data_IF_502564062129
#
_entry.id   IF_502564062129
#
_cell.length_a   1.000
_cell.length_b   1.000
_cell.length_c   1.000
_cell.angle_alpha   90.00
_cell.angle_beta   90.00
_cell.angle_gamma   90.00
#
_symmetry.space_group_name_H-M   'P 1'
#
loop_
_entity.id
_entity.type
_entity.pdbx_description
1 polymer ?
#
# COMPACT_ATOMS: atom_id res chain seq x y z
N UNK A 1 0.24 -7.96 22.61
CA UNK A 1 -0.82 -8.97 22.60
C UNK A 1 -0.45 -10.11 23.31
N UNK A 2 -1.01 -10.50 24.64
CA UNK A 2 -0.84 -11.90 24.95
C UNK A 2 -2.51 -12.60 25.07
N UNK A 3 -2.27 -14.06 24.66
CA UNK A 3 -4.05 -14.44 24.48
C UNK A 3 -5.18 -12.83 24.11
N UNK A 4 -6.10 -12.94 24.75
CA UNK A 4 -6.72 -11.35 24.47
C UNK A 4 -6.98 -10.00 24.96
N UNK A 5 -5.58 -9.98 25.69
CA UNK A 5 -5.51 -8.81 25.84
C UNK A 5 -4.05 -8.35 25.20
N UNK A 6 -4.40 -7.01 24.74
CA UNK A 6 -3.90 -5.90 23.88
C UNK A 6 -3.02 -4.73 25.26
N UNK A 7 -1.99 -4.86 25.21
CA UNK A 7 -1.35 -3.89 25.67
C UNK A 7 -0.37 -2.44 24.88
N UNK A 8 -0.74 -1.54 25.79
CA UNK A 8 0.07 -0.63 24.79
C UNK A 8 1.33 -0.33 25.50
N UNK A 9 2.44 -0.67 24.34
CA UNK A 9 4.20 -0.69 25.07
C UNK A 9 4.41 0.63 25.53
N UNK A 10 3.45 1.93 25.50
CA UNK A 10 4.41 3.31 25.34
C UNK A 10 5.26 3.61 24.39
N UNK A 11 5.71 2.98 23.37
CA UNK A 11 6.61 3.20 22.08
C UNK A 11 5.98 3.18 20.97
N UNK A 12 5.75 4.89 20.13
CA UNK A 12 5.93 5.45 19.10
C UNK A 12 6.89 5.30 18.59
N UNK A 13 6.50 4.92 17.12
CA UNK A 13 7.55 5.17 16.24
C UNK A 13 7.26 5.96 15.12
N UNK A 14 8.37 6.19 14.84
CA UNK A 14 8.45 8.50 14.23
C UNK A 14 8.49 6.97 12.56
N UNK A 15 7.43 7.06 12.32
CA UNK A 15 7.15 7.07 10.77
C UNK A 15 7.30 8.34 9.96
N UNK A 16 7.15 8.59 8.57
CA UNK A 16 6.87 9.75 7.91
C UNK A 16 5.76 10.32 8.06
N UNK A 17 5.36 11.42 7.40
CA UNK A 17 4.53 12.27 7.96
C UNK A 17 3.27 11.35 7.28
N UNK A 18 1.65 12.10 8.29
CA UNK A 18 0.44 11.16 8.27
C UNK A 18 0.17 9.66 7.64
N UNK A 19 0.81 8.75 8.59
CA UNK A 19 0.82 7.30 8.42
C UNK A 19 -0.47 6.83 8.39
N UNK A 20 -1.02 6.69 6.95
CA UNK A 20 -2.31 6.09 6.48
C UNK A 20 -2.71 5.03 6.78
N UNK A 21 -2.18 3.52 6.70
CA UNK A 21 -1.92 2.42 6.31
C UNK A 21 -0.74 1.64 6.99
N UNK A 22 -0.74 0.50 7.50
CA UNK A 22 0.35 -0.41 7.68
C UNK A 22 -0.34 -1.86 7.66
N UNK A 23 1.21 -2.73 7.25
CA UNK A 23 0.86 -3.85 7.01
C UNK A 23 2.07 -4.32 7.08
N UNK A 24 1.80 -5.73 7.92
CA UNK A 24 3.08 -6.50 8.92
C UNK A 24 2.76 -7.73 7.62
N UNK A 25 4.36 -8.12 7.11
CA UNK A 25 4.67 -8.78 6.64
C UNK A 25 4.48 -10.40 7.25
N UNK A 26 3.76 -11.33 6.48
CA UNK A 26 3.57 -13.22 7.33
C UNK A 26 4.59 -13.54 7.87
N UNK A 27 5.98 -13.48 7.78
CA UNK A 27 6.89 -13.33 8.56
C UNK A 27 7.34 -12.91 9.75
N UNK A 28 6.29 -11.41 10.21
CA UNK A 28 6.07 -11.13 11.70
C UNK A 28 7.24 -9.99 12.02
N UNK A 29 8.58 -10.47 10.79
CA UNK A 29 9.45 -9.61 11.13
C UNK A 29 9.64 -8.42 10.42
N UNK A 30 8.98 -7.52 9.53
CA UNK A 30 9.13 -6.33 9.28
C UNK A 30 7.60 -5.79 9.24
N UNK A 31 7.42 -4.41 9.37
CA UNK A 31 5.75 -4.41 8.81
C UNK A 31 6.42 -2.96 7.91
N UNK A 32 5.36 -2.34 7.23
CA UNK A 32 5.52 -1.16 6.25
C UNK A 32 4.17 0.18 6.72
N UNK A 33 4.77 1.07 6.58
CA UNK A 33 3.71 2.08 7.20
C UNK A 33 3.54 2.89 5.24
N UNK A 34 2.00 2.92 5.23
CA UNK A 34 2.07 4.56 3.85
C UNK A 34 2.12 5.89 4.53
N UNK A 35 3.32 6.49 4.39
CA UNK A 35 3.19 7.65 4.75
C UNK A 35 2.59 8.68 3.72
N UNK A 36 1.56 8.91 3.78
CA UNK A 36 0.45 10.04 2.92
C UNK A 36 1.24 11.26 2.65
N UNK A 37 1.96 11.54 3.74
CA UNK A 37 2.74 13.25 3.64
C UNK A 37 1.51 14.61 3.89
N UNK A 38 0.73 14.66 2.87
CA UNK A 38 -0.40 15.94 3.15
C UNK A 38 -1.92 14.91 3.75
N UNK A 39 -1.77 14.90 5.21
CA UNK A 39 -3.23 14.93 5.41
C UNK A 39 -4.57 14.17 4.41
N UNK A 40 -3.95 13.12 4.07
CA UNK A 40 -5.24 12.61 3.03
C UNK A 40 -5.19 12.76 1.40
N UNK A 41 -4.40 13.49 1.26
CA UNK A 41 -4.40 14.44 0.08
C UNK A 41 -3.29 14.23 -0.88
N UNK A 42 -3.18 15.02 -2.06
CA UNK A 42 -2.48 14.95 -3.07
C UNK A 42 -1.72 16.46 -3.05
N UNK A 43 -0.15 16.50 -2.84
CA UNK A 43 0.50 17.49 -3.16
C UNK A 43 1.55 17.80 -4.01
N UNK A 44 1.00 16.84 -4.87
CA UNK A 44 2.59 17.03 -5.75
C UNK A 44 3.93 16.39 -5.64
N UNK A 45 4.08 15.98 -4.32
CA UNK A 45 5.21 15.88 -3.81
C UNK A 45 5.45 14.49 -3.71
N UNK A 46 6.60 13.87 -3.43
CA UNK A 46 6.66 12.27 -2.82
C UNK A 46 6.53 11.75 -1.97
N UNK A 47 6.36 11.14 -1.03
CA UNK A 47 6.24 10.20 -0.25
C UNK A 47 6.67 8.74 0.12
N UNK A 48 6.69 8.48 1.30
CA UNK A 48 7.33 7.43 1.74
C UNK A 48 6.57 6.53 2.12
N UNK A 49 7.17 5.28 1.75
CA UNK A 49 6.85 3.81 2.66
C UNK A 49 7.76 3.85 3.66
N UNK A 50 7.57 3.66 5.09
CA UNK A 50 8.67 3.57 5.87
C UNK A 50 8.62 1.55 6.19
N UNK A 51 9.47 1.60 7.01
CA UNK A 51 10.22 0.02 7.03
C UNK A 51 9.87 0.09 8.83
N UNK A 52 9.92 -0.98 9.08
CA UNK A 52 9.63 -0.97 10.29
C UNK A 52 10.16 -2.59 10.76
N UNK A 53 11.08 -2.38 11.51
CA UNK A 53 12.20 -3.95 11.82
C UNK A 53 11.44 -4.24 13.69
N UNK A 54 10.57 -5.48 13.31
CA UNK A 54 10.03 -5.63 14.23
C UNK A 54 10.70 -6.36 14.82
N UNK A 55 11.98 -7.38 14.51
CA UNK A 55 13.05 -8.17 15.62
C UNK A 55 13.56 -7.40 16.25
N UNK A 56 14.15 -5.82 15.98
CA UNK A 56 14.82 -4.88 16.87
C UNK A 56 13.98 -4.56 18.53
N UNK A 57 15.16 -4.51 18.85
CA UNK A 57 14.76 -4.61 20.52
C UNK A 57 15.29 -3.06 20.92
N UNK A 58 14.12 -2.12 21.09
CA UNK A 58 12.94 -1.97 20.67
C UNK A 58 12.28 -1.82 19.27
N UNK A 59 11.41 -2.03 18.52
CA UNK A 59 11.15 -1.73 17.32
C UNK A 59 11.72 -0.37 16.94
N UNK A 60 12.09 -0.01 15.24
CA UNK A 60 12.80 0.70 15.03
C UNK A 60 12.23 0.75 13.36
N UNK A 61 12.29 2.09 13.09
CA UNK A 61 12.75 2.44 11.61
C UNK A 61 13.77 2.22 11.08
N UNK A 62 13.86 1.42 10.07
CA UNK A 62 15.47 0.91 9.58
C UNK A 62 15.19 1.96 8.34
N UNK A 63 14.24 1.65 7.32
CA UNK A 63 14.59 2.51 5.66
C UNK A 63 12.90 3.42 5.53
N UNK A 64 13.18 4.11 4.51
CA UNK A 64 12.19 4.61 4.15
C UNK A 64 12.49 4.69 2.58
N UNK A 65 11.36 3.91 1.66
CA UNK A 65 11.20 3.85 0.32
C UNK A 65 10.49 4.96 -0.32
N UNK A 66 10.93 5.69 -1.58
CA UNK A 66 10.16 6.78 -1.72
C UNK A 66 9.45 6.04 -2.86
N UNK A 67 7.45 6.80 -3.08
CA UNK A 67 6.96 5.63 -3.81
C UNK A 67 6.12 6.49 -4.88
N UNK A 68 5.91 7.65 -4.38
CA UNK A 68 5.07 8.76 -5.33
C UNK A 68 4.10 9.50 -4.38
N UNK A 69 3.22 10.38 -4.74
CA UNK A 69 2.26 11.27 -4.26
C UNK A 69 0.74 10.76 -3.82
N UNK A 70 0.90 10.67 -2.30
CA UNK A 70 -0.24 10.35 -1.72
C UNK A 70 -0.06 8.60 -1.14
N UNK A 71 0.57 7.92 -0.70
CA UNK A 71 0.05 6.29 -0.67
C UNK A 71 -0.67 6.45 0.44
N UNK A 72 -1.64 4.96 -0.33
CA UNK A 72 -2.81 5.47 1.08
C UNK A 72 -2.86 3.65 1.13
N UNK A 73 -3.52 2.94 0.29
CA UNK A 73 -3.80 1.73 0.44
C UNK A 73 -1.95 0.60 0.33
N UNK A 74 -2.48 -0.21 0.94
CA UNK A 74 -1.08 -1.32 1.49
C UNK A 74 -1.18 -2.85 1.50
N UNK A 75 -0.71 -3.39 1.19
CA UNK A 75 -0.99 -4.73 0.94
C UNK A 75 0.65 -5.54 0.56
N UNK A 76 0.86 -6.37 1.60
CA UNK A 76 1.99 -7.17 1.32
C UNK A 76 1.41 -8.51 1.01
N UNK A 77 2.17 -9.13 0.09
CA UNK A 77 2.09 -10.64 -0.80
C UNK A 77 1.90 -11.40 0.43
N UNK A 78 1.06 -12.69 0.33
CA UNK A 78 1.12 -13.63 1.15
C UNK A 78 2.45 -14.75 0.98
N UNK A 79 3.45 -14.66 0.28
CA UNK A 79 4.95 -15.45 0.60
C UNK A 79 5.74 -14.02 0.99
N UNK A 80 5.22 -12.87 1.37
CA UNK A 80 6.09 -11.69 1.89
C UNK A 80 6.99 -11.59 1.24
N UNK A 81 6.97 -11.57 -0.04
CA UNK A 81 8.24 -11.15 -1.13
C UNK A 81 8.04 -9.84 -1.73
N UNK A 82 6.84 -9.79 -1.88
CA UNK A 82 6.37 -8.30 -2.30
C UNK A 82 5.38 -7.43 -2.19
N UNK A 83 5.07 -5.69 -1.68
CA UNK A 83 4.04 -5.19 -1.45
C UNK A 83 3.79 -4.33 -2.35
N UNK A 84 2.69 -3.72 -2.12
CA UNK A 84 2.32 -2.66 -3.32
C UNK A 84 1.91 -1.74 -2.32
N UNK A 85 1.99 -0.26 -2.74
CA UNK A 85 1.21 0.74 -2.51
C UNK A 85 0.26 1.23 -3.60
N UNK A 86 -1.03 1.56 -3.15
CA UNK A 86 -1.65 2.16 -3.98
C UNK A 86 -1.19 4.32 -3.96
N UNK A 87 -1.21 4.77 -5.08
CA UNK A 87 -0.44 5.82 -4.88
C UNK A 87 -1.49 7.16 -5.44
N UNK A 88 -2.09 7.85 -5.43
CA UNK A 88 -2.77 8.78 -5.44
C UNK A 88 -2.66 9.66 -6.58
N UNK A 89 -1.40 9.96 -6.78
CA UNK A 89 -0.83 10.56 -7.70
C UNK A 89 -1.92 12.15 -8.23
N UNK A 90 -2.61 12.82 -7.58
CA UNK A 90 -3.24 14.20 -7.55
C UNK A 90 -4.39 13.34 -8.23
N UNK A 91 -4.51 12.40 -8.43
CA UNK A 91 -6.12 11.88 -9.06
C UNK A 91 -7.31 12.24 -8.46
N UNK A 92 -7.30 13.21 -6.87
CA UNK A 92 -8.52 13.52 -5.93
C UNK A 92 -8.25 14.87 -6.34
N UNK A 93 -7.16 15.44 -6.79
CA UNK A 93 -7.16 17.36 -6.31
C UNK A 93 -7.26 17.48 -8.04
N UNK A 94 -8.02 17.54 -8.55
CA UNK A 94 -8.74 18.24 -10.07
C UNK A 94 -9.47 19.91 -9.33
N UNK A 95 -8.29 20.98 -10.02
CA UNK A 95 -7.75 20.98 -11.00
C UNK A 95 -6.11 21.42 -10.66
N UNK A 96 -5.79 21.12 -9.93
CA UNK A 96 -4.45 21.52 -9.28
C UNK A 96 -2.84 20.91 -10.82
N UNK A 97 -2.49 21.78 -10.50
CA UNK A 97 -0.85 21.28 -11.96
C UNK A 97 -0.73 20.35 -11.51
N UNK A 98 -0.66 19.32 -10.23
CA UNK A 98 -0.15 18.05 -10.86
C UNK A 98 -1.09 17.40 -10.98
N UNK A 99 -2.52 17.71 -11.10
CA UNK A 99 -3.64 16.30 -11.62
C UNK A 99 -3.72 15.53 -12.58
N UNK A 100 -3.64 14.55 -11.88
CA UNK A 100 -3.66 13.51 -12.79
C UNK A 100 -4.87 12.71 -12.78
N UNK A 101 -5.36 12.14 -14.44
CA UNK A 101 -6.59 11.47 -14.05
C UNK A 101 -6.87 9.45 -12.89
N UNK A 102 -5.68 9.18 -13.16
CA UNK A 102 -5.06 8.35 -13.29
C UNK A 102 -4.30 7.73 -11.54
N UNK A 103 -4.79 7.32 -11.20
CA UNK A 103 -3.19 6.91 -9.74
C UNK A 103 -2.54 5.78 -10.47
N UNK A 104 -1.77 5.65 -9.22
CA UNK A 104 -0.69 4.31 -9.54
C UNK A 104 -0.58 3.38 -8.73
N UNK A 105 -0.24 2.52 -9.19
CA UNK A 105 0.20 0.88 -7.86
C UNK A 105 1.67 1.33 -8.04
N UNK A 106 2.56 1.59 -6.67
CA UNK A 106 3.80 0.96 -6.61
C UNK A 106 4.23 0.08 -6.30
N UNK A 107 4.93 -0.88 -7.00
CA UNK A 107 4.93 -2.37 -6.67
C UNK A 107 6.52 -2.28 -5.89
N UNK A 108 6.69 -3.22 -4.83
CA UNK A 108 7.98 -3.02 -3.87
C UNK A 108 8.46 -4.46 -3.63
N UNK A 109 9.68 -4.62 -3.96
CA UNK A 109 10.03 -6.00 -3.75
C UNK A 109 10.46 -6.06 -1.96
N UNK A 110 10.46 -6.94 -1.53
CA UNK A 110 10.78 -7.05 -0.50
C UNK A 110 12.25 -8.33 0.23
N UNK A 111 12.79 -8.40 0.38
CA UNK A 111 14.31 -9.18 0.82
C UNK A 111 14.45 -9.10 2.09
N UNK A 112 14.41 -9.43 3.02
CA UNK A 112 14.36 -9.86 4.45
C UNK A 112 14.05 -8.27 4.82
N UNK A 113 14.82 -7.00 5.25
CA UNK A 113 14.46 -6.01 6.08
C UNK A 113 15.22 -5.13 4.55
N UNK A 114 15.26 -5.46 3.66
CA UNK A 114 15.51 -4.39 2.68
C UNK A 114 14.23 -4.19 1.33
N UNK A 115 13.54 -3.31 1.15
CA UNK A 115 12.74 -3.01 0.07
C UNK A 115 13.01 -2.07 -0.81
N UNK A 116 12.87 -2.48 -1.67
CA UNK A 116 13.06 -1.47 -3.44
C UNK A 116 12.21 -1.62 -3.94
N UNK A 117 11.39 -0.26 -4.28
CA UNK A 117 10.36 0.06 -5.44
C UNK A 117 11.45 -0.61 -6.59
N UNK A 118 10.32 -1.18 -7.53
CA UNK A 118 10.67 -1.57 -8.53
C UNK A 118 9.70 -1.42 -9.88
N UNK A 119 9.12 -0.70 -10.00
CA UNK A 119 8.15 0.39 -10.68
C UNK A 119 6.61 0.36 -10.26
N UNK A 120 6.00 1.20 -11.14
CA UNK A 120 4.48 1.69 -10.98
C UNK A 120 4.29 1.17 -12.04
N UNK A 121 2.71 0.90 -11.88
CA UNK A 121 2.04 0.27 -12.87
C UNK A 121 0.41 1.96 -12.76
N UNK A 122 -0.13 1.96 -13.66
CA UNK A 122 -1.06 2.83 -13.23
C UNK A 122 -2.71 1.91 -13.26
N UNK A 123 -3.30 2.42 -12.83
CA UNK A 123 -4.40 1.65 -12.50
C UNK A 123 -6.06 2.82 -12.54
N UNK A 124 -7.30 2.98 -11.84
CA UNK A 124 -8.42 4.10 -11.93
C UNK A 124 -7.91 5.15 -11.38
N UNK A 125 -9.05 5.88 -11.43
CA UNK A 125 -9.05 7.49 -10.32
C UNK A 125 -9.11 6.97 -8.89
N UNK A 126 -8.53 7.49 -8.40
CA UNK A 126 -8.47 7.53 -6.81
C UNK A 126 -8.26 6.34 -6.32
N UNK A 127 -7.18 5.08 -6.67
CA UNK A 127 -7.04 3.88 -5.61
C UNK A 127 -6.94 4.42 -4.37
N UNK A 128 -7.37 3.43 -3.67
CA UNK A 128 -7.20 3.47 -2.17
C UNK A 128 -6.94 2.34 -1.80
N UNK A 129 -7.65 1.50 -2.41
CA UNK A 129 -7.47 -0.20 -1.67
C UNK A 129 -6.97 -0.90 -2.34
N UNK A 130 -5.83 -2.01 -1.55
CA UNK A 130 -5.20 -3.19 -2.30
C UNK A 130 -5.29 -4.45 -1.09
N UNK A 131 -5.68 -5.40 -2.41
CA UNK A 131 -5.25 -7.27 -1.45
C UNK A 131 -4.80 -8.05 -2.66
N UNK A 132 -4.01 -8.85 -1.91
CA UNK A 132 -3.91 -10.08 -2.59
C UNK A 132 -4.52 -11.37 -2.56
N UNK A 133 -4.77 -11.71 -3.37
CA UNK A 133 -5.67 -13.22 -3.14
C UNK A 133 -4.71 -14.26 -1.93
N UNK A 134 -5.65 -15.22 -1.58
CA UNK A 134 -4.96 -16.18 -0.43
C UNK A 134 -3.99 -16.78 -0.97
N UNK A 135 -4.06 -16.95 -2.08
CA UNK A 135 -3.28 -17.86 -2.96
C UNK A 135 -1.57 -16.81 -4.08
N UNK A 136 -2.03 -15.79 -3.29
CA UNK A 136 -1.22 -14.77 -3.92
C UNK A 136 -1.18 -14.80 -5.95
N UNK A 137 -2.02 -15.27 -6.16
CA UNK A 137 -1.75 -15.20 -7.87
C UNK A 137 -2.31 -13.72 -7.90
N UNK A 138 -3.24 -13.33 -7.80
CA UNK A 138 -3.68 -11.77 -7.77
C UNK A 138 -3.93 -10.90 -7.17
N UNK A 139 -4.18 -9.34 -7.14
CA UNK A 139 -4.09 -8.72 -6.93
C UNK A 139 -5.68 -7.84 -7.27
N UNK A 140 -6.00 -7.30 -6.56
CA UNK A 140 -7.14 -6.39 -6.70
C UNK A 140 -6.74 -4.93 -5.76
N UNK A 141 -7.66 -3.95 -7.00
CA UNK A 141 -6.71 -2.57 -6.62
C UNK A 141 -8.33 -1.89 -6.63
N UNK A 142 -9.08 -1.74 -5.81
CA UNK A 142 -10.00 -0.59 -5.82
C UNK A 142 -9.82 1.02 -6.30
N UNK A 143 -10.69 1.09 -7.32
CA UNK A 143 -10.35 2.85 -8.20
C UNK A 143 -11.78 3.52 -7.35
N UNK A 144 -11.93 4.44 -6.54
CA UNK A 144 -12.55 4.60 -5.96
C UNK A 144 -13.54 5.65 -6.66
N UNK A 145 -13.03 6.78 -7.80
CA UNK A 145 -14.26 7.37 -8.68
C UNK A 145 -14.58 6.53 -9.86
N UNK A 146 -13.71 5.30 -10.19
CA UNK A 146 -14.55 4.35 -10.84
C UNK A 146 -15.52 3.42 -10.70
N UNK A 147 -15.48 3.32 -9.56
CA UNK A 147 -16.62 2.56 -8.51
C UNK A 147 -16.36 0.77 -9.51
N UNK A 148 -15.03 0.34 -9.16
CA UNK A 148 -14.41 -0.83 -9.47
C UNK A 148 -13.35 -1.27 -8.76
N UNK A 149 -12.66 -2.38 -9.31
CA UNK A 149 -11.84 -3.10 -8.73
C UNK A 149 -10.81 -3.04 -10.17
N UNK A 150 -9.38 -2.96 -10.24
CA UNK A 150 -8.66 -3.30 -11.09
C UNK A 150 -8.44 -4.79 -10.77
N UNK A 151 -7.76 -5.69 -12.07
CA UNK A 151 -7.39 -7.00 -11.91
C UNK A 151 -6.26 -7.51 -12.45
N UNK A 152 -5.23 -7.29 -11.33
CA UNK A 152 -4.25 -7.96 -11.47
C UNK A 152 -3.49 -9.08 -11.74
N UNK A 153 -2.67 -9.70 -12.43
CA UNK A 153 -1.81 -10.88 -12.18
C UNK A 153 -0.71 -11.03 -11.86
N UNK A 154 -0.45 -11.82 -10.77
CA UNK A 154 0.85 -11.89 -9.73
C UNK A 154 1.54 -12.78 -10.14
N UNK A 155 3.40 -12.50 -10.31
CA UNK A 155 4.18 -13.64 -10.65
C UNK A 155 5.47 -12.63 -9.64
N UNK A 156 5.26 -13.10 -8.33
CA UNK A 156 6.76 -12.31 -8.16
C UNK A 156 6.57 -11.12 -8.34
N UNK A 157 7.37 -10.11 -8.60
CA UNK A 157 7.43 -8.80 -8.94
C UNK A 157 6.58 -7.96 -10.04
N UNK A 158 6.94 -9.10 -10.72
CA UNK A 158 6.22 -9.06 -12.14
C UNK A 158 4.46 -9.27 -12.23
N UNK A 159 3.94 -8.67 -11.68
CA UNK A 159 2.66 -8.20 -11.98
C UNK A 159 2.14 -6.83 -12.80
N UNK A 160 1.21 -7.36 -13.64
CA UNK A 160 0.72 -7.04 -15.12
C UNK A 160 -0.77 -7.36 -15.06
N UNK A 161 -1.44 -5.39 -15.19
CA UNK A 161 -2.83 -4.97 -14.90
C UNK A 161 -3.45 -6.57 -16.55
N UNK A 162 -4.61 -7.00 -15.77
CA UNK A 162 -5.39 -7.71 -16.87
C UNK A 162 -6.18 -7.13 -17.87
N UNK A 163 -6.15 -6.04 -18.10
CA UNK A 163 -7.34 -5.24 -18.44
C UNK A 163 -8.67 -5.36 -17.80
N UNK A 164 -9.00 -6.08 -16.69
CA UNK A 164 -10.38 -6.60 -16.38
C UNK A 164 -11.02 -5.66 -15.41
N UNK A 165 -12.32 -5.51 -14.98
CA UNK A 165 -12.23 -4.46 -13.86
C UNK A 165 -13.39 -5.46 -13.87
N UNK A 166 -13.65 -5.71 -12.04
CA UNK A 166 -15.09 -6.05 -11.45
C UNK A 166 -16.13 -4.66 -11.04
N UNK A 167 -17.42 -3.95 -11.56
CA UNK A 167 -17.81 -3.35 -10.92
C UNK A 167 -18.56 -3.07 -9.51
N UNK A 168 -18.61 -2.42 -8.59
CA UNK A 168 -19.46 -2.51 -7.70
C UNK A 168 -20.43 -1.57 -7.45
N UNK A 169 -21.24 -1.43 -7.00
CA UNK A 169 -22.60 -0.49 -6.78
C UNK A 169 -21.69 0.46 -5.38
N UNK A 170 -20.65 0.89 -5.86
CA UNK A 170 -20.17 1.99 -5.09
C UNK A 170 -18.68 2.35 -4.74
N UNK A 171 -18.20 3.45 -4.23
CA UNK A 171 -16.67 3.80 -3.85
C UNK A 171 -16.22 2.88 -3.08
N UNK A 172 -14.87 2.19 -4.41
CA UNK A 172 -14.43 0.94 -2.81
C UNK A 172 -12.65 1.80 -2.03
N UNK A 173 -13.30 2.33 -0.71
CA UNK A 173 -12.11 3.13 -0.13
C UNK A 173 -11.70 1.69 0.70
N UNK A 174 -11.62 0.34 0.74
CA UNK A 174 -11.23 -0.43 1.63
C UNK A 174 -11.17 -1.64 1.22
N UNK A 175 -10.11 -3.02 0.55
CA UNK A 175 -10.57 -3.88 0.75
C UNK A 175 -9.63 -4.60 1.99
N UNK A 176 -10.41 -5.78 2.68
CA UNK A 176 -9.50 -6.53 3.37
C UNK A 176 -9.88 -8.46 2.59
N UNK A 177 -8.70 -9.25 2.65
CA UNK A 177 -9.04 -10.59 2.39
C UNK A 177 -9.76 -11.08 3.67
N UNK A 178 -10.88 -12.27 3.67
CA UNK A 178 -10.58 -13.23 4.93
C UNK A 178 -9.86 -13.96 5.21
N UNK A 179 -9.33 -14.41 6.53
CA UNK A 179 -8.77 -15.28 6.85
C UNK A 179 -9.21 -16.35 6.59
N UNK A 180 -8.54 -17.42 6.13
CA UNK A 180 -8.94 -18.48 5.79
C UNK A 180 -8.67 -19.74 7.32
#
# INVERSE_FOLDING_TARGET
VAGDKVTYEKLDLPTGLWPFNVAVAPSGKIALTADSGDAGGSDGSVDTISVVDLEAQPPRIVDRVVVGDGPEGLAISPKGDVAVAVILAGSNNKPAYFYHRNGSLAVLRIDGKKVTKIKDIEVGGLPEAAAFTPDGRYLLVGNYLDQDFSILRVNGTNITDTGKRFKVPGHPASVRMSPR
#
